data_IF_430243506910
#
_entry.id   IF_430243506910
#
_cell.length_a   1.000
_cell.length_b   1.000
_cell.length_c   1.000
_cell.angle_alpha   90.00
_cell.angle_beta   90.00
_cell.angle_gamma   90.00
#
_symmetry.space_group_name_H-M   'P 1'
#
loop_
_entity.id
_entity.type
_entity.pdbx_description
1 polymer ?
#
# COMPACT_ATOMS: atom_id res chain seq x y z
N UNK A 1 4.20 -15.99 14.64
CA UNK A 1 4.67 -14.44 13.85
C UNK A 1 4.19 -14.20 12.26
N UNK A 2 3.07 -13.64 12.87
CA UNK A 2 1.96 -13.79 11.29
C UNK A 2 2.35 -12.40 10.80
N UNK A 3 3.12 -12.80 9.88
CA UNK A 3 3.07 -11.59 9.17
C UNK A 3 3.09 -11.38 7.38
N UNK A 4 2.99 -10.69 6.79
CA UNK A 4 3.20 -10.72 5.20
C UNK A 4 4.29 -9.64 4.92
N UNK A 5 4.84 -9.58 3.56
CA UNK A 5 5.34 -8.61 3.00
C UNK A 5 4.39 -7.61 2.27
N UNK A 6 4.70 -6.41 2.16
CA UNK A 6 3.55 -5.36 1.04
C UNK A 6 4.92 -4.46 0.96
N UNK A 7 5.01 -4.37 -0.38
CA UNK A 7 5.58 -3.55 -1.43
C UNK A 7 4.74 -2.59 -1.52
N UNK A 8 5.27 -1.33 -1.12
CA UNK A 8 4.71 0.33 -1.50
C UNK A 8 5.56 0.80 -2.61
N UNK A 9 4.89 0.62 -4.30
CA UNK A 9 5.58 1.32 -4.78
C UNK A 9 4.78 2.64 -5.82
N UNK A 10 5.37 4.19 -5.44
CA UNK A 10 4.95 4.90 -5.60
C UNK A 10 5.47 5.82 -6.97
N UNK A 11 4.61 5.41 -7.86
CA UNK A 11 5.49 6.56 -9.04
C UNK A 11 4.86 7.90 -9.69
N UNK A 12 4.27 8.43 -8.24
CA UNK A 12 3.60 10.04 -8.10
C UNK A 12 4.65 10.84 -8.48
N UNK A 13 5.09 11.49 -9.33
CA UNK A 13 5.77 12.70 -9.55
C UNK A 13 5.56 13.41 -8.58
N UNK A 14 6.72 14.23 -7.45
CA UNK A 14 6.46 15.48 -6.78
C UNK A 14 5.89 15.05 -5.75
N UNK A 15 5.55 13.80 -5.05
CA UNK A 15 3.81 13.14 -4.53
C UNK A 15 4.92 12.21 -3.44
N UNK A 16 4.91 12.72 -1.94
CA UNK A 16 5.31 12.14 -0.79
C UNK A 16 4.27 11.21 -0.02
N UNK A 17 4.01 9.99 0.45
CA UNK A 17 3.03 9.27 0.53
C UNK A 17 3.18 8.88 1.68
N UNK A 18 2.11 9.26 2.52
CA UNK A 18 2.25 8.70 4.09
C UNK A 18 1.24 7.64 4.23
N UNK A 19 1.61 6.14 4.74
CA UNK A 19 0.78 5.40 4.62
C UNK A 19 0.63 4.74 6.00
N UNK A 20 -1.38 4.53 6.02
CA UNK A 20 -1.75 4.65 7.51
C UNK A 20 -2.01 2.86 7.18
N UNK A 21 -1.57 2.36 8.74
CA UNK A 21 -2.61 1.25 8.83
C UNK A 21 -3.91 1.18 9.59
N UNK A 22 -5.00 0.90 9.45
CA UNK A 22 -6.59 0.76 10.47
C UNK A 22 -6.71 -0.43 10.70
N UNK A 23 -6.48 -0.96 12.28
CA UNK A 23 -7.51 -2.53 12.33
C UNK A 23 -7.90 -2.04 13.43
N UNK A 24 -9.27 -2.33 13.80
CA UNK A 24 -10.24 -2.24 14.81
C UNK A 24 -10.70 -0.91 15.19
N UNK A 25 -10.39 0.49 14.44
CA UNK A 25 -10.56 1.52 14.91
C UNK A 25 -9.14 2.24 15.25
N UNK A 26 -8.14 1.28 15.36
CA UNK A 26 -6.55 2.14 15.91
C UNK A 26 -6.26 2.30 14.68
N UNK A 27 -5.31 3.20 14.40
CA UNK A 27 -4.98 4.51 13.00
C UNK A 27 -3.41 4.25 13.77
N UNK A 28 -2.67 3.69 12.94
CA UNK A 28 -1.15 3.95 13.06
C UNK A 28 -0.38 4.13 11.69
N UNK A 29 0.95 4.94 11.48
CA UNK A 29 1.40 5.38 10.12
C UNK A 29 2.23 3.74 9.91
N UNK A 30 2.29 3.31 9.25
CA UNK A 30 3.25 1.99 8.62
C UNK A 30 4.42 2.94 8.41
N UNK A 31 4.53 4.06 7.28
CA UNK A 31 5.89 4.17 6.31
C UNK A 31 5.40 5.04 5.87
N UNK A 32 6.54 6.02 5.43
CA UNK A 32 6.59 6.88 4.66
C UNK A 32 7.42 6.75 3.25
N UNK A 33 6.89 7.02 2.32
CA UNK A 33 7.18 6.65 0.88
C UNK A 33 7.55 7.67 0.00
N UNK A 34 8.82 7.93 -0.34
CA UNK A 34 8.94 9.20 -0.95
C UNK A 34 8.48 8.81 -2.55
N UNK A 35 8.29 10.27 -2.98
CA UNK A 35 8.23 10.48 -4.07
C UNK A 35 9.13 9.84 -5.75
N UNK A 36 7.97 9.75 -6.42
CA UNK A 36 8.96 8.81 -7.84
C UNK A 36 10.09 10.17 -7.96
N UNK A 37 11.37 9.39 -8.27
CA UNK A 37 12.91 10.33 -8.72
C UNK A 37 12.64 10.63 -10.26
N UNK A 38 12.24 9.60 -11.25
CA UNK A 38 11.98 9.79 -12.44
C UNK A 38 10.58 8.95 -13.04
N UNK A 39 10.01 9.97 -14.28
CA UNK A 39 8.81 8.86 -14.49
C UNK A 39 9.57 7.80 -15.17
N UNK A 40 8.31 6.03 -14.63
CA UNK A 40 9.14 4.64 -14.68
C UNK A 40 9.99 4.17 -14.19
N UNK A 41 10.47 5.31 -12.93
CA UNK A 41 11.51 4.67 -11.92
C UNK A 41 10.42 4.69 -10.75
N UNK A 42 9.55 3.99 -10.07
CA UNK A 42 9.03 4.06 -9.09
C UNK A 42 9.97 4.08 -7.55
N UNK A 43 9.54 4.99 -6.26
CA UNK A 43 9.83 4.96 -4.93
C UNK A 43 9.42 3.69 -4.66
N UNK A 44 10.67 2.59 -3.80
CA UNK A 44 9.97 1.53 -3.34
C UNK A 44 9.82 1.34 -1.80
N UNK A 45 8.65 1.23 -1.04
CA UNK A 45 9.46 1.06 0.56
C UNK A 45 8.85 -0.36 1.17
N UNK A 46 9.01 -0.65 1.61
CA UNK A 46 8.90 -2.79 2.25
C UNK A 46 8.54 -2.43 3.89
N UNK A 47 7.38 -2.71 3.58
CA UNK A 47 6.75 -2.94 5.23
C UNK A 47 6.14 -4.13 5.29
N UNK A 48 5.98 -4.85 6.76
CA UNK A 48 5.29 -5.58 7.12
C UNK A 48 4.25 -5.68 7.52
N UNK A 49 3.04 -5.96 7.27
CA UNK A 49 1.83 -6.26 7.42
C UNK A 49 1.56 -7.19 8.06
N UNK A 50 0.34 -7.27 9.02
CA UNK A 50 -0.02 -8.36 10.24
C UNK A 50 -1.64 -8.93 9.23
N UNK A 51 -1.38 -10.26 9.32
CA UNK A 51 -2.44 -11.46 8.72
C UNK A 51 -3.21 -11.62 9.70
N UNK A 52 -3.29 -11.85 11.16
CA UNK A 52 -4.45 -11.58 11.72
C UNK A 52 -5.83 -11.18 11.35
N UNK A 53 -5.92 -9.81 11.17
CA UNK A 53 -7.36 -9.29 11.17
C UNK A 53 -7.43 -8.57 9.20
N UNK A 54 -8.44 -8.55 8.86
CA UNK A 54 -8.30 -7.46 7.63
C UNK A 54 -8.03 -5.98 8.38
N UNK A 55 -7.10 -5.58 7.18
CA UNK A 55 -6.43 -3.99 6.99
C UNK A 55 -6.74 -3.34 6.50
N UNK A 56 -7.28 -1.74 7.03
CA UNK A 56 -7.64 -0.76 5.90
C UNK A 56 -6.26 -0.10 5.94
N UNK A 57 -5.81 -0.14 4.45
CA UNK A 57 -4.84 0.79 4.19
C UNK A 57 -5.38 2.29 4.04
N UNK A 58 -4.75 2.97 4.43
CA UNK A 58 -5.25 4.44 3.54
C UNK A 58 -3.84 5.30 3.17
N UNK A 59 -3.89 5.72 2.02
CA UNK A 59 -2.46 6.32 1.31
C UNK A 59 -2.97 7.90 1.59
N UNK A 60 -2.00 8.50 1.97
CA UNK A 60 -2.18 10.19 2.28
C UNK A 60 -0.95 10.93 1.30
N UNK A 61 -1.15 12.05 0.51
CA UNK A 61 -0.02 12.93 0.06
C UNK A 61 0.05 13.61 1.10
N UNK A 62 1.81 13.31 2.08
CA UNK A 62 2.26 13.81 3.25
C UNK A 62 2.25 15.00 3.03
N UNK A 63 2.51 16.08 1.89
CA UNK A 63 2.22 17.81 2.26
C UNK A 63 1.31 17.66 2.25
N UNK A 64 -0.33 17.61 1.20
CA UNK A 64 -1.23 18.13 1.20
C UNK A 64 -2.14 17.98 2.71
N UNK A 65 -1.90 16.29 2.86
CA UNK A 65 -2.64 16.06 3.94
C UNK A 65 -4.34 15.24 3.01
N UNK A 66 -4.43 15.19 1.84
CA UNK A 66 -5.46 14.55 1.07
C UNK A 66 -5.17 13.33 1.18
N UNK A 67 -6.14 12.33 1.30
CA UNK A 67 -6.36 11.28 0.90
C UNK A 67 -6.30 11.12 -0.64
N UNK A 68 -4.98 9.80 -1.12
CA UNK A 68 -5.16 9.61 -2.71
C UNK A 68 -5.61 8.41 -2.45
N UNK A 69 -5.65 7.51 -1.54
CA UNK A 69 -6.57 6.00 -1.66
C UNK A 69 -6.63 5.36 -0.65
N UNK A 70 -7.46 4.54 -0.41
CA UNK A 70 -8.01 3.92 0.46
C UNK A 70 -8.69 2.43 -0.01
N UNK A 71 -7.88 1.27 0.59
CA UNK A 71 -8.10 -0.15 0.28
C UNK A 71 -8.35 -0.79 1.58
N UNK A 72 -9.02 -1.71 1.60
CA UNK A 72 -9.82 -2.78 2.38
C UNK A 72 -9.09 -4.05 2.38
N UNK A 73 -8.00 -5.18 2.68
CA UNK A 73 -7.38 -6.22 2.21
C UNK A 73 -7.04 -6.90 3.61
N UNK A 74 -7.35 -7.86 3.27
CA UNK A 74 -7.15 -9.05 4.28
C UNK A 74 -5.56 -10.20 4.24
N UNK A 75 -4.66 -9.47 4.36
CA UNK A 75 -3.36 -10.03 4.17
C UNK A 75 -3.24 -11.41 4.74
N UNK A 76 -2.57 -12.62 4.01
CA UNK A 76 -2.09 -13.83 4.31
C UNK A 76 -0.99 -14.17 4.77
N UNK A 77 -0.90 -15.20 5.71
CA UNK A 77 0.81 -15.39 6.25
C UNK A 77 1.90 -15.98 5.00
N UNK A 78 3.13 -15.22 5.02
CA UNK A 78 4.09 -15.26 4.08
C UNK A 78 3.73 -14.90 3.02
N UNK A 79 2.84 -14.25 2.45
CA UNK A 79 2.38 -13.49 1.32
C UNK A 79 2.85 -12.60 0.83
N UNK A 80 3.18 -12.50 -0.06
CA UNK A 80 3.28 -11.07 -0.71
C UNK A 80 3.14 -10.11 -1.61
N UNK A 81 3.13 -8.65 -1.53
CA UNK A 81 2.29 -8.10 -2.04
C UNK A 81 2.89 -6.73 -2.67
N UNK A 82 2.69 -6.27 -3.68
CA UNK A 82 2.96 -5.38 -4.23
C UNK A 82 1.74 -3.87 -4.38
N UNK A 83 1.71 -2.74 -3.68
CA UNK A 83 0.71 -1.88 -4.42
C UNK A 83 1.38 -0.67 -4.58
N UNK A 84 0.57 -0.72 -6.35
CA UNK A 84 1.31 0.20 -7.02
C UNK A 84 0.07 1.36 -7.00
N UNK A 85 1.07 2.83 -6.72
CA UNK A 85 0.49 4.09 -6.65
C UNK A 85 1.19 4.97 -8.33
N UNK A 86 -0.04 5.24 -9.23
CA UNK A 86 0.26 5.90 -9.84
C UNK A 86 -0.79 6.80 -10.86
N UNK A 87 -0.69 7.39 -11.14
CA UNK A 87 -1.66 8.66 -12.61
C UNK A 87 -2.09 7.46 -13.20
N UNK A 88 -3.90 7.58 -13.47
CA UNK A 88 -4.27 6.94 -14.81
C UNK A 88 -4.72 7.56 -15.72
N UNK A 89 -4.53 7.39 -17.21
CA UNK A 89 -4.26 7.58 -18.61
C UNK A 89 -5.30 8.20 -18.87
N UNK A 90 -6.25 8.07 -18.37
CA UNK A 90 -7.72 8.83 -19.38
C UNK A 90 -7.99 10.15 -19.07
N UNK A 91 -6.81 10.97 -18.72
CA UNK A 91 -6.76 12.57 -18.68
C UNK A 91 -7.64 13.30 -17.70
N UNK A 92 -8.11 12.96 -16.84
CA UNK A 92 -8.64 13.13 -15.61
C UNK A 92 -7.02 12.79 -14.61
N UNK A 93 -6.51 13.63 -13.83
CA UNK A 93 -5.39 13.50 -12.80
C UNK A 93 -5.58 12.66 -11.62
N UNK A 94 -6.59 11.43 -11.86
CA UNK A 94 -6.91 10.52 -11.33
C UNK A 94 -5.48 9.94 -10.86
N UNK A 95 -5.74 9.25 -9.43
CA UNK A 95 -4.80 8.20 -9.00
C UNK A 95 -5.15 7.07 -8.55
N UNK A 96 -5.09 5.49 -9.33
CA UNK A 96 -4.72 4.28 -9.20
C UNK A 96 -4.03 3.28 -7.69
N UNK A 97 -4.78 3.06 -7.29
CA UNK A 97 -3.88 2.23 -6.26
C UNK A 97 -3.98 0.44 -6.56
N UNK A 98 -3.30 0.03 -7.43
CA UNK A 98 -3.60 -1.28 -7.86
C UNK A 98 -2.79 -2.31 -6.68
N UNK A 99 -3.24 -3.18 -6.17
CA UNK A 99 -2.76 -3.75 -5.29
C UNK A 99 -2.70 -5.17 -5.96
N UNK A 100 -1.55 -5.89 -6.08
CA UNK A 100 -0.76 -7.18 -6.81
C UNK A 100 -0.52 -8.48 -5.73
N UNK A 101 -0.96 -9.54 -5.87
CA UNK A 101 -0.44 -10.50 -4.97
C UNK A 101 0.92 -11.11 -5.74
N UNK A 102 2.02 -10.78 -5.50
CA UNK A 102 3.78 -11.25 -6.01
C UNK A 102 3.37 -12.72 -6.00
N UNK A 103 3.53 -12.80 -4.48
CA UNK A 103 3.64 -14.80 -3.48
C UNK A 103 1.94 -15.11 -2.84
N UNK A 104 1.54 -15.90 -3.36
CA UNK A 104 0.45 -16.13 -2.72
C UNK A 104 0.41 -16.80 -1.55
N UNK A 105 -0.10 -15.97 -0.23
CA UNK A 105 0.04 -16.89 0.84
C UNK A 105 -0.31 -17.82 1.12
N UNK A 106 0.19 -18.64 2.37
CA UNK A 106 0.01 -19.88 2.91
C UNK A 106 -1.76 -20.09 3.38
N UNK A 107 -2.27 -20.36 2.67
CA UNK A 107 -3.91 -20.86 2.68
C UNK A 107 -4.18 -21.51 4.55
N UNK A 108 -3.82 -20.51 5.21
CA UNK A 108 -4.50 -21.01 6.66
C UNK A 108 -5.62 -21.26 6.91
N UNK A 109 -6.41 -21.37 6.28
CA UNK A 109 -7.82 -22.14 6.58
C UNK A 109 -8.26 -23.46 6.23
N UNK A 110 -6.95 -24.71 6.02
CA UNK A 110 -6.84 -25.70 6.62
C UNK A 110 -7.49 -25.95 8.30
N UNK A 111 -8.25 -25.59 8.24
CA UNK A 111 -8.64 -26.31 9.95
C UNK A 111 -9.69 -27.30 9.49
#
# INVERSE_FOLDING_TARGET
MDQALLLIHNELPGTNLTVYWNFDRCYHVLVGVSQSRKPGEPSTEAVAVSTQHGSVLQLNDTAAGRQVCRLEYKFGEFGNYSLLVKHTHDGVNEIACDLVVNEKPVDSNLR
#
